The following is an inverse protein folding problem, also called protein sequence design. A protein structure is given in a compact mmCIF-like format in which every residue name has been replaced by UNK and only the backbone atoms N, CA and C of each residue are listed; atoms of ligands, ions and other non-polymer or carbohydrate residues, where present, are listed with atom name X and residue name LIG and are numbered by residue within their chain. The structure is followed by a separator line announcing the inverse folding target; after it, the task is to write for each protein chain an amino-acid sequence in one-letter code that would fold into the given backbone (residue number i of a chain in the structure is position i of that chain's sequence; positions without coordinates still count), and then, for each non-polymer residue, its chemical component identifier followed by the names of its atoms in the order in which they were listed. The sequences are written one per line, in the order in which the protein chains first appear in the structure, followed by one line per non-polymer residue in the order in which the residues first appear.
data_IF_189128723552
#
_entry.id   IF_189128723552
#
_cell.length_a   1.000
_cell.length_b   1.000
_cell.length_c   1.000
_cell.angle_alpha   90.00
_cell.angle_beta   90.00
_cell.angle_gamma   90.00
#
_symmetry.space_group_name_H-M   'P 1'
#
loop_
_entity.id
_entity.type
_entity.pdbx_description
1 polymer ?
#
# COMPACT_ATOMS: atom_id res chain seq x y z
N UNK A 1 -22.65 38.95 11.26
CA UNK A 1 -22.75 38.45 9.92
C UNK A 1 -21.51 38.34 9.63
N UNK A 2 -20.74 39.68 9.32
CA UNK A 2 -19.13 39.69 8.85
C UNK A 2 -17.77 38.91 9.69
N UNK A 3 -18.23 38.73 10.79
CA UNK A 3 -17.48 38.35 12.00
C UNK A 3 -16.99 36.64 11.61
N UNK A 4 -18.94 36.05 11.33
CA UNK A 4 -18.66 34.14 10.54
C UNK A 4 -18.04 34.15 9.23
N UNK A 5 -18.36 34.82 8.51
CA UNK A 5 -17.74 35.02 7.29
C UNK A 5 -16.33 34.62 7.05
N UNK A 6 -15.66 35.58 7.92
CA UNK A 6 -14.06 35.25 8.08
C UNK A 6 -13.80 34.00 8.84
N UNK A 7 -14.70 33.46 9.83
CA UNK A 7 -14.47 32.85 10.07
C UNK A 7 -14.32 31.20 9.83
N UNK A 8 -15.41 31.24 8.47
CA UNK A 8 -15.83 30.35 7.44
C UNK A 8 -14.57 30.15 6.17
N UNK A 9 -14.02 31.50 6.37
CA UNK A 9 -13.36 31.47 4.91
C UNK A 9 -11.68 31.30 5.57
N UNK A 10 -11.10 31.73 7.03
CA UNK A 10 -10.27 30.94 7.55
C UNK A 10 -10.13 29.53 8.17
N UNK A 11 -11.41 28.85 8.06
CA UNK A 11 -11.25 27.85 8.28
C UNK A 11 -11.08 26.62 6.85
N UNK A 12 -11.60 27.36 5.94
CA UNK A 12 -11.31 26.74 4.65
C UNK A 12 -10.15 26.84 3.96
N UNK A 13 -9.18 27.81 4.40
CA UNK A 13 -8.05 28.22 3.95
C UNK A 13 -6.83 27.23 4.44
N UNK A 14 -7.33 27.04 6.28
CA UNK A 14 -6.27 25.68 7.18
C UNK A 14 -6.66 24.55 6.33
N UNK A 15 -8.60 24.45 6.30
CA UNK A 15 -8.30 23.11 5.42
C UNK A 15 -7.35 22.27 4.29
N UNK A 16 -7.58 23.40 3.49
CA UNK A 16 -7.00 23.29 2.21
C UNK A 16 -5.56 23.11 2.20
N UNK A 17 -4.70 24.17 3.45
CA UNK A 17 -3.06 23.70 3.16
C UNK A 17 -3.10 22.43 3.76
N UNK A 18 -3.68 22.22 4.91
CA UNK A 18 -2.97 21.10 5.85
C UNK A 18 -3.29 20.02 4.39
N UNK A 19 -4.12 19.89 3.08
CA UNK A 19 -3.72 19.05 2.09
C UNK A 19 -3.29 18.94 1.20
N UNK A 20 -2.25 20.41 1.05
CA UNK A 20 -1.11 20.55 0.00
C UNK A 20 -0.22 19.94 1.02
N UNK A 21 0.10 20.38 2.18
CA UNK A 21 1.39 19.74 2.77
C UNK A 21 2.13 18.75 2.12
N UNK A 22 1.84 17.19 1.97
CA UNK A 22 2.36 16.41 1.45
C UNK A 22 2.93 16.66 0.01
N UNK A 23 2.32 17.53 -0.88
CA UNK A 23 2.53 17.82 -1.93
C UNK A 23 4.03 18.31 -2.00
N UNK A 24 3.73 19.35 -1.32
CA UNK A 24 4.65 20.41 -0.90
C UNK A 24 6.14 19.43 -0.02
N UNK A 25 6.06 18.51 0.41
CA UNK A 25 6.89 17.74 0.84
C UNK A 25 7.90 16.82 0.00
N UNK A 26 6.67 16.51 -1.13
CA UNK A 26 7.33 15.54 -1.97
C UNK A 26 8.07 16.47 -3.09
N UNK A 27 7.37 18.22 -3.58
CA UNK A 27 8.65 18.68 -4.23
C UNK A 27 9.53 18.95 -3.53
N UNK A 28 10.12 18.94 -2.37
CA UNK A 28 10.70 19.58 -1.62
C UNK A 28 12.21 18.41 -1.79
N UNK A 29 11.39 17.53 -1.49
CA UNK A 29 12.68 16.21 -1.53
C UNK A 29 13.00 15.78 -3.04
N UNK A 30 11.99 15.90 -3.70
CA UNK A 30 12.26 16.02 -5.03
C UNK A 30 13.75 17.05 -5.38
N UNK A 31 13.29 18.01 -5.22
CA UNK A 31 14.52 19.60 -5.60
C UNK A 31 15.14 19.08 -4.76
N UNK A 32 15.30 18.65 -3.41
CA UNK A 32 16.69 18.27 -2.55
C UNK A 32 17.84 16.89 -3.60
N UNK A 33 16.89 15.97 -3.43
CA UNK A 33 17.35 14.93 -4.41
C UNK A 33 18.30 15.32 -5.93
N UNK A 34 17.11 15.61 -6.28
CA UNK A 34 18.10 16.82 -7.93
C UNK A 34 19.43 17.20 -7.44
N UNK A 35 18.67 18.36 -6.78
CA UNK A 35 20.78 18.76 -6.31
C UNK A 35 21.95 17.73 -6.29
N UNK A 36 21.75 16.89 -4.99
CA UNK A 36 22.64 15.98 -4.58
C UNK A 36 22.61 15.18 -5.67
N UNK A 37 22.14 14.61 -6.70
CA UNK A 37 22.18 13.75 -7.74
C UNK A 37 21.56 14.29 -8.64
N UNK A 38 22.10 14.78 -9.92
CA UNK A 38 21.18 15.15 -11.26
C UNK A 38 20.79 13.89 -12.29
N UNK A 39 20.95 12.75 -12.24
CA UNK A 39 21.00 11.58 -12.62
C UNK A 39 19.43 11.47 -11.75
N UNK A 40 18.70 11.82 -10.86
CA UNK A 40 17.51 11.76 -10.16
C UNK A 40 16.49 12.31 -11.48
N UNK A 41 16.93 12.88 -12.00
CA UNK A 41 15.93 14.05 -12.86
C UNK A 41 15.84 13.11 -14.40
N UNK A 42 16.70 12.22 -14.48
CA UNK A 42 16.71 11.55 -15.84
C UNK A 42 15.45 10.86 -16.48
N UNK A 43 15.03 10.73 -17.21
CA UNK A 43 13.46 9.82 -17.49
C UNK A 43 13.97 8.73 -17.36
N UNK A 44 14.67 7.90 -17.36
CA UNK A 44 14.79 6.76 -17.00
C UNK A 44 14.95 6.28 -15.61
N UNK A 45 15.36 7.01 -14.93
CA UNK A 45 15.54 6.90 -13.30
C UNK A 45 13.71 7.36 -12.84
N UNK A 46 13.45 8.29 -13.51
CA UNK A 46 11.73 9.03 -12.96
C UNK A 46 10.70 7.43 -13.11
N UNK A 47 10.83 6.89 -14.52
CA UNK A 47 9.91 5.35 -14.99
C UNK A 47 10.50 4.60 -14.02
N UNK A 48 11.69 4.44 -13.37
CA UNK A 48 12.46 3.10 -12.50
C UNK A 48 11.57 3.79 -10.89
N UNK A 49 11.57 4.66 -10.86
CA UNK A 49 10.77 5.23 -9.56
C UNK A 49 8.94 5.04 -9.32
N UNK A 50 8.79 5.61 -10.75
CA UNK A 50 7.23 5.20 -10.71
C UNK A 50 6.78 3.68 -10.82
N UNK A 51 7.98 2.85 -11.65
CA UNK A 51 7.66 1.26 -11.39
C UNK A 51 7.93 1.10 -9.74
N UNK A 52 8.64 1.22 -9.12
CA UNK A 52 9.20 1.29 -7.52
C UNK A 52 7.99 1.20 -7.30
N UNK A 53 7.50 2.67 -6.82
CA UNK A 53 6.50 3.38 -6.31
C UNK A 53 5.21 2.53 -6.43
N UNK A 54 4.43 2.14 -7.90
CA UNK A 54 3.41 1.17 -8.04
C UNK A 54 3.53 0.17 -7.49
N UNK A 55 4.68 -0.73 -6.70
CA UNK A 55 4.50 -1.84 -6.00
C UNK A 55 3.99 -1.63 -4.86
N UNK A 56 4.63 -0.62 -3.87
CA UNK A 56 4.21 -0.27 -2.35
C UNK A 56 2.97 0.85 -2.64
N UNK A 57 2.36 1.48 -3.84
CA UNK A 57 1.19 2.14 -3.70
C UNK A 57 -0.01 1.52 -3.52
N UNK A 58 0.18 0.27 -4.07
CA UNK A 58 -0.75 -0.23 -3.88
C UNK A 58 -1.16 -1.30 -2.98
N UNK A 59 -0.68 -2.05 -1.93
CA UNK A 59 -0.39 -1.87 -1.15
C UNK A 59 -1.03 -0.49 -0.03
N UNK A 60 -0.26 0.47 -0.09
CA UNK A 60 -0.78 1.68 0.72
C UNK A 60 -2.43 1.91 0.00
N UNK A 61 -2.62 1.67 -0.67
CA UNK A 61 -4.01 1.89 -1.12
C UNK A 61 -4.62 1.40 -0.51
N UNK A 62 -4.83 0.09 0.24
CA UNK A 62 -5.36 -0.97 0.53
C UNK A 62 -4.98 -0.62 2.00
N UNK A 63 -4.11 -0.49 2.67
CA UNK A 63 -3.69 0.05 4.10
C UNK A 63 -4.99 1.20 4.51
N UNK A 64 -4.97 2.13 3.47
CA UNK A 64 -5.39 3.38 3.65
C UNK A 64 -7.26 2.91 3.96
N UNK A 65 -7.73 2.13 3.66
CA UNK A 65 -9.09 1.70 3.88
C UNK A 65 -8.69 0.87 5.19
N UNK A 66 -7.86 0.32 5.66
CA UNK A 66 -7.77 -0.84 6.94
C UNK A 66 -7.65 0.51 7.75
N UNK A 67 -7.05 1.29 7.49
CA UNK A 67 -6.37 2.68 9.05
C UNK A 67 -7.64 2.96 8.27
N UNK A 68 -8.57 3.85 8.24
CA UNK A 68 -9.50 4.35 7.93
C UNK A 68 -10.49 3.15 9.14
N UNK A 69 -10.50 2.51 8.95
CA UNK A 69 -11.73 1.29 9.80
C UNK A 69 -10.92 1.54 11.38
N UNK A 70 -9.57 2.02 11.30
CA UNK A 70 -8.99 2.09 12.28
C UNK A 70 -7.86 0.48 13.00
N UNK A 71 -8.16 0.25 11.61
CA UNK A 71 -7.07 -0.99 11.97
C UNK A 71 -5.61 -1.28 11.33
N UNK A 72 -4.99 -1.82 11.50
CA UNK A 72 -3.19 -2.15 11.07
C UNK A 72 -3.46 -3.59 10.46
N UNK A 73 -2.99 -3.35 9.38
CA UNK A 73 -2.32 -5.24 8.73
C UNK A 73 -0.88 -5.04 8.47
N UNK A 74 0.07 -5.68 9.28
CA UNK A 74 1.34 -6.21 8.95
C UNK A 74 1.22 -7.43 8.73
N UNK A 75 0.38 -7.88 8.13
CA UNK A 75 0.60 -9.21 7.30
C UNK A 75 0.92 -9.01 5.81
N UNK A 76 0.70 -8.02 5.30
CA UNK A 76 0.67 -7.36 3.56
C UNK A 76 1.71 -7.98 2.74
N UNK A 77 3.10 -7.76 3.35
CA UNK A 77 4.16 -8.08 2.96
C UNK A 77 4.52 -9.75 2.79
N UNK A 78 4.36 -10.53 3.82
CA UNK A 78 3.99 -12.08 4.39
C UNK A 78 2.75 -12.39 2.92
N UNK A 79 1.61 -11.45 3.21
CA UNK A 79 0.75 -12.13 1.89
C UNK A 79 1.40 -12.17 0.55
N UNK A 80 2.08 -11.34 0.05
CA UNK A 80 2.84 -10.54 -1.25
C UNK A 80 3.75 -12.03 -1.50
N UNK A 81 4.52 -12.37 -0.52
CA UNK A 81 5.68 -12.96 -0.57
C UNK A 81 4.98 -14.70 -0.55
N UNK A 82 4.17 -14.87 0.01
CA UNK A 82 3.49 -16.06 0.00
C UNK A 82 2.53 -16.40 -1.40
N UNK A 83 1.92 -15.46 -2.44
CA UNK A 83 1.29 -15.30 -3.42
C UNK A 83 2.10 -15.12 -4.37
N UNK A 84 2.89 -14.15 -4.24
CA UNK A 84 4.22 -14.37 -5.54
C UNK A 84 4.76 -16.26 -5.31
N UNK A 85 5.51 -16.97 -4.41
CA UNK A 85 5.68 -17.79 -4.17
C UNK A 85 4.71 -18.99 -4.93
N UNK A 86 3.50 -18.86 -4.62
CA UNK A 86 2.50 -19.75 -5.23
C UNK A 86 2.41 -19.40 -6.54
N UNK A 87 2.61 -17.88 -7.24
CA UNK A 87 2.38 -17.93 -8.77
C UNK A 87 3.53 -18.17 -9.37
N UNK A 88 4.82 -18.21 -8.79
CA UNK A 88 5.89 -18.44 -9.72
C UNK A 88 6.27 -19.97 -9.62
N UNK A 89 5.73 -20.90 -8.74
CA UNK A 89 5.91 -22.30 -8.79
C UNK A 89 4.97 -22.78 -9.90
N UNK A 90 3.59 -21.60 -9.88
CA UNK A 90 2.56 -22.56 -11.01
C UNK A 90 3.50 -22.01 -12.43
N UNK A 91 3.91 -20.82 -12.62
CA UNK A 91 4.61 -20.68 -14.13
C UNK A 91 5.27 -21.74 -14.21
N UNK A 92 6.55 -22.35 -13.43
CA UNK A 92 7.52 -22.67 -13.27
C UNK A 92 6.86 -23.70 -13.78
N UNK A 93 6.25 -24.60 -13.15
CA UNK A 93 5.26 -25.57 -13.68
C UNK A 93 5.01 -25.94 -15.23
N UNK A 94 4.63 -24.43 -15.96
CA UNK A 94 4.22 -24.28 -16.71
C UNK A 94 2.57 -24.31 -17.15
N UNK A 95 2.30 -24.16 -15.78
CA UNK A 95 0.43 -23.38 -15.94
C UNK A 95 -0.09 -21.96 -16.63
N UNK A 96 -0.86 -21.87 -17.09
CA UNK A 96 -1.45 -21.28 -17.98
C UNK A 96 -0.81 -19.54 -17.22
N UNK A 97 -0.60 -18.39 -17.80
CA UNK A 97 -0.64 -17.21 -16.81
C UNK A 97 -1.52 -16.42 -16.46
N UNK A 98 -2.68 -17.22 -17.30
CA UNK A 98 -4.39 -16.15 -16.54
C UNK A 98 -4.53 -16.70 -15.39
N UNK A 99 -4.60 -18.48 -15.83
CA UNK A 99 -5.02 -18.67 -14.34
C UNK A 99 -4.20 -18.60 -12.93
N UNK A 100 -2.57 -18.61 -13.31
CA UNK A 100 -1.89 -18.43 -12.27
C UNK A 100 -2.35 -16.87 -11.54
N UNK A 101 -2.48 -15.80 -12.66
CA UNK A 101 -3.08 -14.70 -11.85
C UNK A 101 -4.53 -14.96 -11.12
N UNK A 102 -5.22 -15.14 -11.60
CA UNK A 102 -6.20 -15.48 -11.34
C UNK A 102 -6.29 -16.21 -9.84
N UNK A 103 -5.53 -17.20 -9.79
CA UNK A 103 -5.40 -18.25 -8.32
C UNK A 103 -4.70 -17.03 -7.20
N UNK A 104 -3.46 -16.48 -7.88
CA UNK A 104 -2.93 -15.60 -7.06
C UNK A 104 -3.41 -14.46 -6.29
N UNK A 105 -4.52 -14.03 -7.25
CA UNK A 105 -5.67 -12.97 -6.49
C UNK A 105 -6.67 -13.98 -5.81
N UNK A 106 -7.10 -14.51 -6.22
CA UNK A 106 -7.67 -15.48 -5.06
C UNK A 106 -6.85 -15.72 -3.74
N UNK A 107 -6.38 -16.29 -3.86
CA UNK A 107 -5.37 -16.48 -2.71
C UNK A 107 -5.55 -15.04 -1.77
N UNK A 108 -4.90 -14.42 -2.14
CA UNK A 108 -4.62 -12.86 -1.58
C UNK A 108 -5.71 -12.58 -0.64
N UNK A 109 -6.55 -12.67 -1.56
CA UNK A 109 -8.22 -12.14 -1.31
C UNK A 109 -8.27 -13.01 0.25
N UNK A 110 -8.37 -14.34 0.03
CA UNK A 110 -8.80 -15.33 1.13
C UNK A 110 -7.32 -15.01 2.13
N UNK A 111 -6.27 -14.81 1.95
CA UNK A 111 -5.70 -14.55 3.03
C UNK A 111 -6.02 -12.99 4.22
N UNK A 112 -6.19 -12.10 3.11
CA UNK A 112 -7.21 -10.81 3.40
C UNK A 112 -8.19 -11.37 4.37
N UNK A 113 -9.66 -12.29 3.52
CA UNK A 113 -10.23 -12.48 3.91
C UNK A 113 -10.42 -13.27 5.65
N UNK A 114 -9.39 -14.02 5.46
CA UNK A 114 -8.99 -14.66 7.48
C UNK A 114 -8.58 -13.56 8.10
N UNK A 115 -7.72 -12.26 8.05
CA UNK A 115 -7.48 -11.73 8.58
C UNK A 115 -9.21 -10.75 9.39
N UNK A 116 -9.65 -10.65 8.40
CA UNK A 116 -10.55 -9.87 8.31
C UNK A 116 -11.57 -10.89 9.59
N UNK A 117 -11.82 -12.51 9.00
CA UNK A 117 -12.78 -12.55 9.82
C UNK A 117 -11.88 -13.16 11.34
N UNK A 118 -10.59 -13.40 11.83
CA UNK A 118 -10.26 -13.11 12.86
C UNK A 118 -10.21 -12.12 13.85
N UNK A 119 -10.48 -10.64 13.00
CA UNK A 119 -10.52 -9.74 13.70
C UNK A 119 -12.24 -9.24 13.89
N UNK A 120 -12.77 -9.73 12.57
CA UNK A 120 -14.21 -9.25 13.22
C UNK A 120 -14.66 -10.19 13.99
N UNK A 121 -15.17 -11.29 13.87
CA UNK A 121 -15.48 -12.68 13.99
C UNK A 121 -15.00 -12.66 15.43
N UNK A 122 -13.38 -12.94 15.45
CA UNK A 122 -12.61 -13.15 16.84
C UNK A 122 -12.49 -12.68 17.68
N UNK A 123 -13.20 -10.96 17.23
CA UNK A 123 -12.70 -9.99 17.97
C UNK A 123 -11.20 -9.61 18.90
N UNK A 124 -10.13 -9.86 17.71
CA UNK A 124 -8.63 -9.78 17.83
C UNK A 124 -8.53 -8.23 17.93
N UNK A 125 -7.54 -8.08 18.66
CA UNK A 125 -7.27 -6.58 18.45
C UNK A 125 -6.22 -7.11 16.69
N UNK A 126 -6.67 -5.67 15.68
CA UNK A 126 -5.57 -6.12 13.96
C UNK A 126 -4.10 -6.21 14.41
N UNK A 127 -3.43 -5.37 15.32
CA UNK A 127 -2.35 -5.54 14.90
C UNK A 127 -2.32 -6.61 15.89
N UNK A 128 -2.43 -7.37 16.97
CA UNK A 128 -2.31 -8.55 17.07
C UNK A 128 -2.27 -9.43 16.04
N UNK A 129 -3.36 -9.73 15.34
CA UNK A 129 -3.71 -10.60 14.58
C UNK A 129 -3.13 -11.09 13.23
N UNK A 130 -3.20 -9.45 12.66
CA UNK A 130 -2.41 -9.69 11.46
C UNK A 130 -0.70 -9.27 11.74
N UNK A 131 -0.38 -9.34 12.85
CA UNK A 131 1.35 -9.57 13.36
C UNK A 131 1.23 -11.06 13.16
N UNK A 132 0.77 -12.02 13.62
CA UNK A 132 0.29 -13.54 14.40
C UNK A 132 0.32 -14.13 12.79
N UNK A 133 -0.33 -13.65 12.03
CA UNK A 133 -0.48 -14.01 10.30
C UNK A 133 0.99 -13.34 9.58
N UNK A 134 1.05 -12.21 9.76
CA UNK A 134 2.25 -12.20 9.30
C UNK A 134 3.57 -13.48 9.11
N UNK A 135 3.54 -13.79 10.45
CA UNK A 135 4.33 -14.54 10.79
C UNK A 135 3.85 -15.68 10.51
N UNK A 136 3.19 -16.45 10.48
CA UNK A 136 2.49 -17.82 9.78
C UNK A 136 2.78 -17.84 8.19
N UNK A 137 2.40 -15.92 7.51
CA UNK A 137 2.60 -16.70 6.22
C UNK A 137 4.33 -16.47 5.23
N UNK A 138 4.70 -15.97 6.47
CA UNK A 138 6.11 -15.60 6.15
C UNK A 138 6.61 -17.14 6.20
N UNK A 139 6.29 -17.78 7.65
CA UNK A 139 7.00 -19.24 7.45
C UNK A 139 6.29 -20.29 6.42
N UNK A 140 4.42 -20.24 6.38
CA UNK A 140 4.42 -20.95 5.30
C UNK A 140 5.28 -20.29 3.56
N UNK A 141 5.41 -19.21 3.49
CA UNK A 141 6.32 -19.04 2.31
C UNK A 141 7.59 -19.63 2.60
N UNK A 142 8.18 -19.74 3.52
CA UNK A 142 9.71 -20.49 3.39
C UNK A 142 9.93 -21.45 3.60
N UNK A 143 9.02 -22.42 4.00
CA UNK A 143 8.27 -23.71 4.34
C UNK A 143 8.28 -24.18 2.65
N UNK A 144 7.46 -24.01 2.05
CA UNK A 144 7.12 -23.74 0.95
C UNK A 144 7.89 -23.47 -0.79
N UNK A 145 8.52 -22.33 -0.09
CA UNK A 145 10.26 -22.45 -1.15
C UNK A 145 11.34 -23.36 -0.43
N UNK A 146 11.10 -23.94 0.67
CA UNK A 146 12.45 -24.45 0.97
C UNK A 146 13.52 -23.20 1.55
N UNK A 147 13.35 -21.92 1.49
CA UNK A 147 13.96 -20.58 1.75
C UNK A 147 14.77 -20.71 0.69
N UNK A 148 13.91 -20.81 -0.40
CA UNK A 148 14.58 -20.78 -1.74
C UNK A 148 14.17 -20.00 -2.80
N UNK A 149 14.72 -18.85 -3.79
CA UNK A 149 14.21 -18.08 -4.55
C UNK A 149 13.54 -19.46 -5.73
N UNK A 150 12.34 -18.84 -6.22
CA UNK A 150 11.78 -19.57 -6.99
C UNK A 150 11.98 -18.83 -8.89
N UNK A 151 12.84 -19.41 -9.14
CA UNK A 151 13.19 -18.60 -10.88
C UNK A 151 12.70 -19.91 -12.24
N UNK A 152 12.91 -19.59 -13.43
CA UNK A 152 12.51 -19.87 -14.39
C UNK A 152 10.83 -20.03 -14.56
N UNK A 153 10.39 -18.77 -15.01
CA UNK A 153 9.00 -18.33 -14.74
C UNK A 153 8.39 -18.87 -16.24
N UNK A 154 9.31 -19.22 -17.44
CA UNK A 154 8.87 -19.49 -18.79
C UNK A 154 9.04 -18.20 -19.36
N UNK A 155 8.66 -18.20 -20.78
CA UNK A 155 8.75 -16.91 -21.40
C UNK A 155 7.68 -16.10 -21.81
N UNK A 156 6.59 -16.25 -20.97
CA UNK A 156 5.03 -16.17 -20.80
C UNK A 156 5.11 -14.41 -20.98
N UNK A 157 5.31 -14.04 -22.47
CA UNK A 157 4.38 -12.10 -22.45
C UNK A 157 3.43 -12.16 -22.11
N UNK A 158 2.27 -12.75 -21.55
CA UNK A 158 1.52 -12.08 -20.75
C UNK A 158 1.67 -11.84 -19.44
N UNK A 159 2.32 -12.44 -19.33
CA UNK A 159 3.02 -12.25 -17.34
C UNK A 159 4.83 -11.22 -17.32
N UNK A 160 5.00 -11.21 -18.23
CA UNK A 160 6.13 -10.65 -18.31
C UNK A 160 5.56 -9.31 -18.85
N UNK A 161 4.56 -8.93 -19.34
CA UNK A 161 3.93 -7.70 -19.76
C UNK A 161 3.83 -6.78 -18.24
N UNK A 162 3.18 -7.76 -17.11
CA UNK A 162 2.86 -6.97 -16.17
C UNK A 162 3.93 -6.11 -15.50
N UNK A 163 5.03 -6.85 -15.22
CA UNK A 163 6.26 -6.03 -14.65
C UNK A 163 7.19 -5.32 -15.69
N UNK A 164 7.46 -5.74 -16.76
CA UNK A 164 8.29 -5.19 -17.77
C UNK A 164 7.54 -4.45 -19.01
N UNK A 165 6.62 -4.73 -19.04
CA UNK A 165 5.90 -4.14 -20.55
C UNK A 165 5.51 -2.46 -20.27
N UNK A 166 5.61 -1.93 -21.45
CA UNK A 166 5.09 -0.54 -21.95
C UNK A 166 3.94 -0.60 -22.34
N UNK A 167 3.10 0.81 -22.03
CA UNK A 167 1.99 0.61 -23.18
C UNK A 167 2.01 2.15 -23.08
N UNK A 168 2.10 2.55 -24.52
CA UNK A 168 2.59 4.13 -24.86
C UNK A 168 3.45 4.42 -24.19
N UNK A 169 4.90 4.04 -23.80
CA UNK A 169 6.15 4.64 -23.23
C UNK A 169 5.98 5.03 -21.80
N UNK A 170 4.66 4.46 -20.81
CA UNK A 170 4.32 4.22 -19.74
C UNK A 170 4.85 2.86 -19.39
N UNK A 171 5.52 2.20 -18.04
CA UNK A 171 5.40 1.03 -17.73
C UNK A 171 3.90 0.43 -17.24
N UNK A 172 3.65 -0.84 -17.59
CA UNK A 172 2.36 -1.53 -17.55
C UNK A 172 2.02 -1.02 -15.94
N UNK A 173 3.13 -1.46 -15.10
CA UNK A 173 2.56 -1.63 -13.73
C UNK A 173 2.23 0.15 -12.64
N UNK A 174 3.11 1.22 -13.88
CA UNK A 174 2.05 2.35 -13.57
C UNK A 174 0.68 2.31 -13.81
N UNK A 175 0.54 1.67 -15.23
CA UNK A 175 -0.90 1.98 -16.09
C UNK A 175 -1.80 1.47 -14.87
N UNK A 176 -1.55 -0.40 -14.31
CA UNK A 176 -2.42 -0.92 -13.44
C UNK A 176 -2.38 -0.14 -12.09
N UNK A 177 -1.46 0.43 -11.45
CA UNK A 177 -1.79 1.44 -10.30
C UNK A 177 -2.72 2.28 -10.34
N UNK A 178 -2.36 3.32 -11.48
CA UNK A 178 -3.31 4.09 -11.90
C UNK A 178 -5.09 4.10 -11.88
N UNK A 179 -5.05 2.60 -12.40
CA UNK A 179 -6.76 2.28 -12.82
C UNK A 179 -7.18 1.47 -11.46
N UNK A 180 -6.26 0.66 -10.99
CA UNK A 180 -6.44 0.75 -9.55
C UNK A 180 -6.61 1.79 -8.36
N UNK A 181 -6.00 2.75 -8.78
CA UNK A 181 -6.13 4.21 -7.74
C UNK A 181 -7.88 4.78 -8.20
N UNK A 182 -7.99 4.94 -9.54
CA UNK A 182 -9.52 5.32 -10.19
C UNK A 182 -10.49 4.14 -9.49
N UNK A 183 -10.69 3.40 -9.48
CA UNK A 183 -11.18 2.11 -8.87
C UNK A 183 -11.19 2.14 -7.52
N UNK A 184 -10.30 2.55 -6.74
CA UNK A 184 -11.01 2.14 -5.87
C UNK A 184 -11.04 4.10 -4.94
N UNK A 185 -10.31 4.67 -5.43
CA UNK A 185 -11.03 6.44 -5.21
C UNK A 185 -12.78 6.29 -5.69
N UNK A 186 -13.05 5.59 -6.40
CA UNK A 186 -14.43 6.09 -6.73
C UNK A 186 -15.31 4.79 -5.38
N UNK A 187 -14.57 3.92 -5.29
CA UNK A 187 -15.11 3.09 -4.21
C UNK A 187 -15.39 3.74 -2.54
N UNK A 188 -14.44 4.63 -2.42
CA UNK A 188 -13.82 4.82 -1.38
C UNK A 188 -14.80 6.23 -1.15
N UNK A 189 -15.02 6.90 -2.23
CA UNK A 189 -15.55 8.51 -2.03
C UNK A 189 -16.75 8.54 -3.18
N UNK A 190 -17.41 8.05 -3.68
CA UNK A 190 -18.24 7.36 -4.44
C UNK A 190 -19.30 6.57 -4.06
N UNK A 191 -19.30 5.56 -3.34
CA UNK A 191 -19.86 4.40 -3.19
C UNK A 191 -20.42 4.46 -1.21
N UNK A 192 -21.82 3.41 -1.22
CA UNK A 192 -22.43 3.17 -0.06
C UNK A 192 -21.08 2.71 0.97
N UNK A 193 -20.13 2.04 0.32
CA UNK A 193 -19.20 0.84 1.03
C UNK A 193 -17.92 2.29 1.72
N UNK A 194 -17.56 2.36 0.74
CA UNK A 194 -16.18 3.88 1.05
C UNK A 194 -17.43 4.98 2.72
N UNK A 195 -18.19 4.99 2.14
CA UNK A 195 -19.31 6.03 3.59
C UNK A 195 -19.26 4.93 4.64
N UNK A 196 -19.11 3.57 4.98
CA UNK A 196 -19.47 2.93 5.42
C UNK A 196 -17.82 2.69 5.99
N UNK A 197 -17.35 2.87 5.48
CA UNK A 197 -15.40 2.75 5.70
C UNK A 197 -15.31 3.77 6.68
N UNK A 198 -15.34 5.10 6.50
CA UNK A 198 -15.40 6.24 7.52
C UNK A 198 -16.32 6.26 8.24
N UNK A 199 -17.55 5.63 8.43
CA UNK A 199 -18.52 5.57 9.78
C UNK A 199 -17.74 4.60 10.71
N UNK A 200 -17.32 3.73 10.13
CA UNK A 200 -16.76 2.61 11.13
C UNK A 200 -15.90 3.31 12.14
N UNK A 201 -14.77 3.47 11.46
CA UNK A 201 -13.48 3.94 12.04
C UNK A 201 -13.57 5.51 12.79
N UNK A 202 -14.79 6.34 12.41
CA UNK A 202 -14.93 7.45 13.07
C UNK A 202 -15.83 6.74 14.87
N UNK A 203 -16.74 5.96 14.49
CA UNK A 203 -17.41 5.65 15.65
C UNK A 203 -17.96 4.35 15.33
N UNK A 204 -17.14 3.25 16.04
CA UNK A 204 -17.32 1.81 15.59
C UNK A 204 -18.65 1.02 16.13
N UNK A 205 -19.21 1.86 17.87
CA UNK A 205 -20.22 1.60 18.35
C UNK A 205 -21.54 1.96 17.93
N UNK A 206 -21.49 3.52 17.13
CA UNK A 206 -22.60 4.45 17.14
C UNK A 206 -22.58 3.45 15.37
N UNK A 207 -22.19 2.60 14.67
CA UNK A 207 -22.52 1.98 13.47
C UNK A 207 -23.06 1.37 13.49
N UNK A 208 -22.77 0.50 13.92
CA UNK A 208 -23.24 -1.19 14.71
C UNK A 208 -25.03 -0.44 14.72
N UNK A 209 -24.81 0.69 16.14
CA UNK A 209 -26.44 0.85 16.44
C UNK A 209 -27.11 1.32 15.32
N UNK A 210 -26.80 2.20 14.45
CA UNK A 210 -26.87 2.89 12.85
C UNK A 210 -27.57 1.74 12.00
N UNK A 211 -27.37 0.39 12.18
CA UNK A 211 -27.23 -0.70 11.47
C UNK A 211 -26.41 -1.16 10.61
N UNK A 212 -24.72 -0.64 10.80
CA UNK A 212 -24.03 -0.64 9.60
C UNK A 212 -23.24 -2.32 9.73
N UNK A 213 -23.31 -2.80 9.21
CA UNK A 213 -22.85 -4.59 9.51
C UNK A 213 -21.19 -4.70 9.39
N UNK A 214 -20.66 -4.18 10.29
CA UNK A 214 -19.34 -3.29 10.35
C UNK A 214 -18.69 -4.89 10.33
N UNK A 215 -18.83 -6.19 11.02
CA UNK A 215 -18.24 -7.04 10.52
C UNK A 215 -17.78 -7.44 9.07
N UNK A 216 -18.72 -7.10 8.67
CA UNK A 216 -18.89 -7.09 7.04
C UNK A 216 -17.71 -6.45 6.25
N UNK A 217 -17.91 -4.81 6.79
CA UNK A 217 -17.13 -4.08 6.15
C UNK A 217 -15.14 -4.44 6.54
N UNK A 218 -15.25 -4.64 7.96
CA UNK A 218 -13.73 -4.96 8.29
C UNK A 218 -13.22 -6.34 7.08
N UNK A 219 -14.03 -7.28 7.27
CA UNK A 219 -13.17 -8.47 6.06
C UNK A 219 -13.22 -8.21 5.01
N UNK A 220 -14.30 -6.89 4.13
CA UNK A 220 -14.24 -6.79 3.01
C UNK A 220 -13.05 -5.77 2.87
N UNK A 221 -12.70 -5.14 3.59
CA UNK A 221 -11.76 -3.87 3.59
C UNK A 221 -10.20 -5.26 3.55
N UNK A 222 -9.94 -5.85 4.92
CA UNK A 222 -8.69 -6.64 4.49
C UNK A 222 -9.03 -7.79 3.45
N UNK A 223 -10.00 -8.50 3.02
CA UNK A 223 -9.91 -9.05 1.64
C UNK A 223 -9.52 -8.17 0.34
N UNK A 224 -9.85 -6.83 0.01
CA UNK A 224 -9.56 -5.53 -0.62
C UNK A 224 -7.92 -5.94 -0.70
N UNK A 225 -7.06 -5.71 0.65
CA UNK A 225 -6.28 -5.23 0.79
C UNK A 225 -5.47 -6.64 0.34
N UNK A 226 -5.46 -8.00 0.63
CA UNK A 226 -4.88 -8.90 0.06
C UNK A 226 -4.76 -9.38 -1.12
N UNK A 227 -5.92 -9.11 -1.90
CA UNK A 227 -6.12 -8.59 -3.46
C UNK A 227 -5.00 -7.86 -3.76
N UNK A 228 -4.84 -6.68 -3.22
CA UNK A 228 -3.88 -5.71 -3.65
C UNK A 228 -2.45 -6.16 -3.36
N UNK A 229 -2.33 -6.57 -2.48
CA UNK A 229 -1.01 -7.26 -1.87
C UNK A 229 -0.44 -8.82 -2.60
N UNK A 230 -1.22 -9.43 -3.23
CA UNK A 230 -1.50 -10.18 -4.47
C UNK A 230 -0.97 -9.57 -5.77
N UNK A 231 -1.64 -8.80 -6.34
CA UNK A 231 -1.43 -8.24 -7.28
C UNK A 231 0.38 -7.46 -7.66
N UNK A 232 0.35 -6.45 -5.87
CA UNK A 232 1.95 -6.33 -5.92
C UNK A 232 2.80 -7.11 -6.21
N UNK A 233 2.38 -8.47 -5.57
CA UNK A 233 3.12 -9.76 -6.13
C UNK A 233 3.10 -10.32 -7.10
N UNK A 234 2.65 -9.81 -8.05
CA UNK A 234 2.30 -10.64 -9.52
C UNK A 234 3.17 -9.86 -10.32
N UNK A 235 3.05 -8.13 -10.13
CA UNK A 235 4.18 -7.42 -10.39
C UNK A 235 5.32 -7.15 -9.90
N UNK A 236 5.88 -7.72 -8.81
CA UNK A 236 7.48 -7.98 -8.36
C UNK A 236 7.88 -8.96 -9.20
N UNK A 237 7.01 -10.25 -9.01
CA UNK A 237 7.44 -11.14 -9.77
C UNK A 237 7.64 -11.42 -11.38
N UNK A 238 7.17 -10.88 -12.04
CA UNK A 238 7.04 -10.72 -13.40
C UNK A 238 8.53 -9.66 -13.27
N UNK A 239 8.55 -8.59 -12.10
CA UNK A 239 9.78 -7.80 -13.08
C UNK A 239 10.85 -8.50 -12.69
N UNK A 240 10.87 -9.03 -11.48
CA UNK A 240 12.28 -9.75 -11.34
C UNK A 240 11.94 -10.90 -11.84
N UNK A 241 11.79 -11.72 -12.64
CA UNK A 241 11.41 -12.59 -13.05
C UNK A 241 11.98 -14.15 -11.92
N UNK A 242 11.77 -14.10 -10.79
CA UNK A 242 11.54 -14.68 -9.52
C UNK A 242 10.71 -14.03 -8.53
N UNK A 243 10.39 -15.25 -7.87
CA UNK A 243 9.70 -15.18 -6.71
C UNK A 243 11.13 -15.13 -5.26
N UNK A 244 11.17 -13.99 -4.16
CA UNK A 244 12.18 -14.63 -3.04
C UNK A 244 10.90 -14.10 -2.15
N UNK A 245 11.57 -15.46 -1.30
CA UNK A 245 10.88 -15.65 -0.40
C UNK A 245 10.99 -14.89 0.78
N UNK A 246 12.02 -13.45 0.95
CA UNK A 246 11.83 -12.84 1.98
C UNK A 246 11.31 -11.66 1.34
N UNK A 247 10.62 -11.68 -0.26
CA UNK A 247 10.14 -10.37 -0.66
C UNK A 247 8.81 -9.73 0.14
N UNK A 248 8.83 -8.56 -0.19
CA UNK A 248 7.57 -7.53 0.97
C UNK A 248 8.45 -7.40 2.21
N UNK A 249 9.50 -7.32 2.68
CA UNK A 249 9.91 -7.05 4.10
C UNK A 249 9.66 -6.12 4.02
N UNK A 250 9.16 -5.54 5.11
CA UNK A 250 8.77 -3.99 5.53
C UNK A 250 7.91 -3.63 4.93
N UNK A 251 7.48 -3.92 3.39
CA UNK A 251 6.37 -3.17 2.85
C UNK A 251 4.89 -2.90 3.89
N UNK A 252 5.21 -3.10 4.73
CA UNK A 252 3.92 -2.98 5.80
C UNK A 252 4.26 -1.91 6.28
N UNK A 253 5.20 -1.12 7.02
CA UNK A 253 5.98 0.51 7.74
C UNK A 253 6.09 0.65 6.29
N UNK A 254 6.33 0.58 5.22
CA UNK A 254 6.09 1.64 4.16
C UNK A 254 5.11 2.19 3.65
N UNK A 255 4.13 1.31 3.60
CA UNK A 255 2.69 1.35 3.50
C UNK A 255 2.29 2.55 4.35
N UNK A 256 1.69 1.67 5.75
CA UNK A 256 1.95 2.81 6.91
C UNK A 256 2.53 4.27 7.09
N UNK A 257 3.80 4.14 6.46
CA UNK A 257 4.26 5.57 6.13
C UNK A 257 3.60 6.49 5.07
N UNK A 258 3.13 5.68 3.64
CA UNK A 258 2.70 6.66 2.84
C UNK A 258 1.66 7.03 3.07
N UNK A 259 0.35 6.40 4.00
CA UNK A 259 -0.71 6.61 4.33
C UNK A 259 -1.10 7.74 5.32
N UNK A 260 0.20 7.37 6.41
CA UNK A 260 0.01 8.86 7.47
C UNK A 260 0.56 10.54 6.99
N UNK A 261 1.91 9.76 5.96
CA UNK A 261 1.90 11.03 5.67
C UNK A 261 1.36 11.41 4.63
N UNK A 262 0.45 11.01 3.88
CA UNK A 262 -0.68 10.93 2.79
C UNK A 262 -1.85 12.07 3.54
N UNK A 263 -1.63 12.18 5.04
CA UNK A 263 -2.58 12.80 5.88
C UNK A 263 -3.89 12.26 6.61
N UNK A 264 -3.64 11.16 6.45
CA UNK A 264 -4.66 9.56 7.03
C UNK A 264 -4.73 9.37 8.13
N UNK A 265 -5.49 9.56 9.82
CA UNK A 265 -5.36 9.85 10.93
C UNK A 265 -5.05 7.77 10.81
N UNK A 266 -4.18 7.51 11.77
CA UNK A 266 -4.12 6.42 12.38
C UNK A 266 -5.33 5.96 13.43
N UNK A 267 -5.98 6.85 14.08
CA UNK A 267 -7.41 6.94 15.01
C UNK A 267 -8.51 6.48 13.90
N UNK A 268 -8.47 6.29 12.64
CA UNK A 268 -9.75 6.11 12.23
C UNK A 268 -10.59 7.12 11.30
N UNK A 269 -11.26 7.13 10.64
CA UNK A 269 -12.63 7.83 10.12
C UNK A 269 -11.92 9.21 9.69
N UNK A 270 -11.07 9.70 9.25
CA UNK A 270 -10.16 10.70 8.31
C UNK A 270 -9.05 10.48 7.25
N UNK A 271 -9.23 11.15 6.35
CA UNK A 271 -7.89 10.23 5.47
C UNK A 271 -8.69 10.47 3.89
N UNK A 272 -7.63 10.62 2.47
CA UNK A 272 -8.54 10.33 1.38
C UNK A 272 -6.95 9.34 0.70
N UNK A 273 -7.17 8.94 -0.18
CA UNK A 273 -6.37 7.95 -0.97
C UNK A 273 -5.72 8.57 -1.92
N UNK A 274 -5.64 10.22 -2.22
CA UNK A 274 -4.90 10.76 -2.79
C UNK A 274 -4.16 10.87 -2.29
N UNK A 275 -4.14 11.40 -0.74
CA UNK A 275 -2.67 11.75 -0.27
C UNK A 275 -1.86 10.62 -0.07
N UNK A 276 -2.29 9.26 0.26
CA UNK A 276 -2.06 8.50 0.28
C UNK A 276 -0.81 7.98 -1.14
N UNK A 277 -1.16 7.92 -2.43
CA UNK A 277 -0.57 8.46 -3.47
C UNK A 277 0.89 9.28 -3.04
N UNK A 278 0.29 10.22 -2.90
CA UNK A 278 1.15 11.43 -2.68
C UNK A 278 2.69 11.42 -1.33
N UNK A 279 2.04 9.93 -0.50
CA UNK A 279 2.87 9.81 0.23
C UNK A 279 3.27 8.79 0.08
N UNK A 280 3.12 7.68 -0.68
CA UNK A 280 3.62 6.68 -1.37
C UNK A 280 5.13 7.07 -2.75
N UNK A 281 4.74 8.05 -3.18
CA UNK A 281 5.14 9.30 -3.94
C UNK A 281 6.70 9.44 -2.99
N UNK A 282 6.27 10.26 -2.08
CA UNK A 282 7.27 10.57 -1.15
C UNK A 282 8.37 9.50 -0.54
N UNK A 283 7.92 8.08 -0.30
CA UNK A 283 8.96 7.32 0.17
C UNK A 283 9.52 6.41 -0.97
N UNK A 284 8.96 6.23 -2.46
CA UNK A 284 9.75 5.82 -3.56
C UNK A 284 10.63 7.00 -3.59
N UNK A 285 11.00 8.40 -3.88
CA UNK A 285 11.38 9.16 -4.13
C UNK A 285 12.67 9.19 -3.04
N UNK A 286 12.16 9.24 -1.65
CA UNK A 286 13.04 8.87 -0.93
C UNK A 286 14.19 7.85 -0.62
N UNK A 287 13.53 6.43 -1.04
CA UNK A 287 14.59 5.49 -1.40
C UNK A 287 15.26 5.80 -2.63
N UNK A 288 14.86 5.87 -3.50
CA UNK A 288 15.31 5.85 -4.60
C UNK A 288 16.66 6.84 -4.46
N UNK A 289 16.37 7.78 -3.72
CA UNK A 289 17.31 9.39 -3.61
C UNK A 289 18.36 8.59 -2.84
N UNK A 290 18.30 8.03 -1.89
CA UNK A 290 18.89 7.24 -0.82
C UNK A 290 19.80 6.37 -1.81
N UNK A 291 19.24 5.75 -2.41
CA UNK A 291 20.00 4.71 -3.25
C UNK A 291 21.12 4.88 -4.24
N UNK A 292 20.61 6.36 -4.78
CA UNK A 292 21.86 7.64 -5.81
C UNK A 292 22.69 7.96 -5.17
N UNK A 293 22.82 8.52 -4.14
CA UNK A 293 23.95 9.05 -3.51
C UNK A 293 24.46 8.15 -2.70
N UNK A 294 23.76 6.51 -2.88
CA UNK A 294 25.10 5.41 -2.11
C UNK A 294 24.82 5.02 -0.38
N UNK A 295 24.17 5.58 -0.41
CA UNK A 295 23.47 5.04 1.13
C UNK A 295 23.21 3.74 1.03
N UNK A 296 23.98 2.92 2.24
CA UNK A 296 23.20 1.77 2.64
C UNK A 296 22.09 1.30 3.06
N UNK A 297 21.72 0.40 2.40
CA UNK A 297 20.11 0.06 2.70
C UNK A 297 20.03 -0.56 4.17
N UNK A 298 20.88 -0.61 4.81
CA UNK A 298 21.03 -0.65 6.31
C UNK A 298 20.15 0.51 6.97
N UNK A 299 21.37 1.74 6.45
CA UNK A 299 20.97 3.43 6.83
C UNK A 299 19.38 3.56 6.76
N UNK A 300 19.03 3.19 5.19
CA UNK A 300 18.17 3.58 4.47
C UNK A 300 16.63 2.93 5.48
N UNK A 301 16.94 1.98 5.80
CA UNK A 301 15.43 1.64 7.58
C UNK A 301 15.56 2.52 8.60
N UNK A 302 16.94 2.77 8.86
CA UNK A 302 17.22 3.77 9.59
C UNK A 302 16.00 5.57 9.93
N UNK A 303 16.78 5.74 8.59
CA UNK A 303 15.59 6.89 7.33
C UNK A 303 14.57 6.55 7.76
N UNK A 304 13.99 5.61 7.32
CA UNK A 304 12.49 5.34 6.93
C UNK A 304 11.78 5.16 8.56
N UNK A 305 12.36 4.63 9.53
CA UNK A 305 11.99 4.40 11.01
C UNK A 305 11.85 6.10 11.67
N UNK A 306 12.67 6.67 11.59
CA UNK A 306 12.73 8.00 11.60
C UNK A 306 11.47 9.02 11.10
N UNK A 307 11.77 8.78 9.47
CA UNK A 307 10.27 9.46 8.75
C UNK A 307 9.12 8.91 9.46
N UNK A 308 9.19 7.51 9.64
CA UNK A 308 7.67 7.43 10.14
C UNK A 308 7.28 7.80 11.78
N UNK A 309 8.02 7.80 12.61
CA UNK A 309 7.86 8.35 13.63
C UNK A 309 7.66 9.82 13.83
N UNK A 310 8.85 10.28 12.96
CA UNK A 310 8.02 12.14 12.78
C UNK A 310 6.66 12.49 12.14
N UNK A 311 6.12 11.84 11.06
CA UNK A 311 5.11 11.74 10.47
C UNK A 311 4.08 11.32 11.72
N UNK A 312 4.11 10.16 12.78
CA UNK A 312 3.37 9.99 13.35
C UNK A 312 3.08 11.25 14.76
N UNK A 313 4.26 11.45 15.04
CA UNK A 313 4.17 12.06 16.02
C UNK A 313 3.54 13.99 15.37
N UNK A 314 3.73 13.85 14.13
CA UNK A 314 2.93 15.22 13.74
C UNK A 314 1.48 15.27 13.55
N UNK A 315 0.58 14.04 13.03
CA UNK A 315 -0.64 13.65 12.82
C UNK A 315 -0.86 13.21 14.58
N UNK A 316 -0.34 13.29 15.37
CA UNK A 316 -0.97 13.23 17.29
C UNK A 316 -0.96 14.78 17.53
N UNK A 317 -0.56 15.74 17.10
CA UNK A 317 -0.51 17.29 17.45
C UNK A 317 -1.84 18.32 16.80
N UNK A 318 -2.57 16.81 15.73
CA UNK A 318 -3.51 17.74 14.41
C UNK A 318 -4.64 16.89 15.64
N UNK A 319 -4.51 16.08 16.19
CA UNK A 319 -5.67 15.46 17.30
C UNK A 319 -6.16 15.51 18.51
N UNK A 320 -5.27 16.82 19.12
CA UNK A 320 -5.48 16.85 20.27
C UNK A 320 -5.73 18.71 20.10
#
# INVERSE_FOLDING_TARGET
MQQEGKKMFKSNSKAWLSKLGPLVGLLLIIIIVTILNPSFATASNILNVLRQVSISALIAFGMTFIILTGGIDLSVGSTLALTGAVAASMLASGMDPLLTMFVALLLGTILGAINGLIIAKGKVAPFIATLATMTIYRGLTLVYTEGRPISGLGDSISFQMLGKGYFFGIPVPVVTTALAFGVLYFILHKTTFGRRVYAVGGNENASRLSGIHVDRVKIAVYSLTGTLAALSALILTSRLNSAQPTAGTSYELDAIAAVVLGGTSLTGGRGWIFGTLVGALIIGVLNNGLNLIGVSSFFQQVVKGAVILIAVLIDRKKTV
#
